data_IF_054403190537
#
_entry.id   IF_054403190537
#
_cell.length_a   1.000
_cell.length_b   1.000
_cell.length_c   1.000
_cell.angle_alpha   90.00
_cell.angle_beta   90.00
_cell.angle_gamma   90.00
#
_symmetry.space_group_name_H-M   'P 1'
#
loop_
_entity.id
_entity.type
_entity.pdbx_description
1 polymer ?
#
# COMPACT_ATOMS: atom_id res chain seq x y z
N UNK A 1 1.59 25.21 13.89
CA UNK A 1 0.61 24.74 14.87
C UNK A 1 -0.88 25.00 14.26
N UNK A 2 -1.80 23.38 14.01
CA UNK A 2 -2.78 23.88 13.38
C UNK A 2 -3.83 23.95 13.88
N UNK A 3 -4.54 24.63 14.07
CA UNK A 3 -5.47 25.22 14.71
C UNK A 3 -7.11 24.17 14.19
N UNK A 4 -7.90 24.79 15.11
CA UNK A 4 -8.62 24.03 15.29
C UNK A 4 -9.86 24.45 13.94
N UNK A 5 -9.62 25.76 13.37
CA UNK A 5 -10.21 26.65 12.37
C UNK A 5 -9.75 26.16 10.69
N UNK A 6 -8.45 24.92 11.12
CA UNK A 6 -8.27 24.80 9.51
C UNK A 6 -9.03 23.29 9.33
N UNK A 7 -10.05 23.09 10.38
CA UNK A 7 -11.27 21.42 10.07
C UNK A 7 -12.25 22.00 9.70
N UNK A 8 -12.73 23.37 9.17
CA UNK A 8 -14.26 23.42 9.40
C UNK A 8 -14.91 23.26 8.52
N UNK A 9 -16.21 22.23 8.35
CA UNK A 9 -17.08 21.63 7.56
C UNK A 9 -18.34 22.53 7.20
N UNK A 10 -18.21 23.42 6.12
CA UNK A 10 -19.35 24.17 5.72
C UNK A 10 -20.81 24.11 6.08
N UNK A 11 -20.86 22.70 5.23
CA UNK A 11 -22.30 22.11 5.27
C UNK A 11 -22.84 20.81 6.09
N UNK A 12 -21.96 20.85 7.35
CA UNK A 12 -22.18 19.43 8.05
C UNK A 12 -23.15 18.31 7.57
N UNK A 13 -24.15 19.14 7.61
CA UNK A 13 -25.71 18.14 7.04
C UNK A 13 -25.83 17.37 6.25
N UNK A 14 -25.42 18.10 4.97
CA UNK A 14 -25.42 17.09 3.42
C UNK A 14 -24.07 16.01 3.78
N UNK A 15 -23.25 15.73 4.43
CA UNK A 15 -22.74 14.40 4.68
C UNK A 15 -23.27 13.55 5.51
N UNK A 16 -23.70 12.32 4.80
CA UNK A 16 -23.92 11.21 4.86
C UNK A 16 -23.12 10.09 5.93
N UNK A 17 -23.06 9.70 7.46
CA UNK A 17 -22.64 9.49 8.13
C UNK A 17 -22.35 8.13 8.51
N UNK A 18 -21.67 7.38 8.24
CA UNK A 18 -19.80 7.46 8.85
C UNK A 18 -19.68 8.06 7.49
N UNK A 19 -18.64 9.11 7.77
CA UNK A 19 -18.12 9.67 6.67
C UNK A 19 -16.27 9.36 7.20
N UNK A 20 -15.57 9.17 6.23
CA UNK A 20 -14.01 9.62 6.43
C UNK A 20 -13.88 11.12 5.66
N UNK A 21 -13.31 12.29 6.01
CA UNK A 21 -13.01 13.58 5.63
C UNK A 21 -11.04 13.67 5.42
N UNK A 22 -11.26 14.33 4.43
CA UNK A 22 -9.53 14.31 3.90
C UNK A 22 -9.88 15.65 3.46
N UNK A 23 -9.03 16.60 4.01
CA UNK A 23 -8.85 18.04 3.93
C UNK A 23 -7.34 17.91 3.30
N UNK A 24 -7.92 18.40 1.53
CA UNK A 24 -7.05 18.22 0.65
C UNK A 24 -5.44 18.83 1.14
N UNK A 25 -5.59 20.34 1.26
CA UNK A 25 -4.38 21.00 1.58
C UNK A 25 -3.46 20.49 2.31
N UNK A 26 -3.78 20.29 3.69
CA UNK A 26 -3.41 19.36 4.77
C UNK A 26 -2.58 18.26 4.02
N UNK A 27 -3.23 17.15 3.27
CA UNK A 27 -2.60 16.26 2.38
C UNK A 27 -1.70 16.35 1.73
N UNK A 28 -1.82 16.95 1.04
CA UNK A 28 -1.13 18.02 -0.20
C UNK A 28 0.69 18.35 0.62
N UNK A 29 0.26 19.19 2.07
CA UNK A 29 1.25 19.90 2.69
C UNK A 29 1.79 18.39 3.41
N UNK A 30 1.07 17.76 3.77
CA UNK A 30 1.61 16.41 4.51
C UNK A 30 2.41 15.42 3.70
N UNK A 31 1.99 14.97 2.37
CA UNK A 31 2.91 14.77 0.91
C UNK A 31 4.00 15.45 0.84
N UNK A 32 4.00 16.29 0.30
CA UNK A 32 5.41 17.26 0.53
C UNK A 32 5.81 17.26 1.28
N UNK A 33 6.10 17.42 2.61
CA UNK A 33 7.27 17.88 4.09
C UNK A 33 7.74 16.08 4.33
N UNK A 34 6.94 14.90 4.17
CA UNK A 34 7.51 13.59 4.06
C UNK A 34 8.58 13.42 2.89
N UNK A 35 8.03 14.03 1.81
CA UNK A 35 8.89 13.88 0.40
C UNK A 35 9.98 14.54 0.72
N UNK A 36 9.84 15.49 1.43
CA UNK A 36 11.62 16.38 1.38
C UNK A 36 12.28 15.99 2.48
N UNK A 37 11.69 15.33 3.90
CA UNK A 37 12.22 14.70 4.85
C UNK A 37 12.89 13.09 3.99
N UNK A 38 12.26 12.30 3.12
CA UNK A 38 12.95 11.33 2.53
C UNK A 38 13.56 11.75 1.08
N UNK A 39 14.25 12.70 1.31
CA UNK A 39 14.91 13.25 -0.33
C UNK A 39 14.67 12.89 -1.32
N UNK A 40 13.05 13.07 -1.63
CA UNK A 40 12.18 12.23 -2.21
C UNK A 40 11.21 11.64 -2.33
N UNK A 41 10.06 11.81 -3.39
CA UNK A 41 9.02 11.31 -3.07
C UNK A 41 8.88 9.43 -3.26
N UNK A 42 10.45 9.39 -4.41
CA UNK A 42 10.66 8.20 -5.14
C UNK A 42 11.06 7.74 -3.88
N UNK A 43 12.06 8.01 -2.76
CA UNK A 43 12.31 7.18 -1.92
C UNK A 43 11.40 6.39 -1.02
N UNK A 44 10.07 6.68 -1.09
CA UNK A 44 8.72 6.38 -0.37
C UNK A 44 7.67 5.39 -0.91
N UNK A 45 7.98 4.18 -0.29
CA UNK A 45 7.05 3.49 -0.47
C UNK A 45 5.85 3.70 0.72
N UNK A 46 4.56 3.85 0.35
CA UNK A 46 3.68 4.26 1.86
C UNK A 46 2.92 3.45 2.21
N UNK A 47 2.07 3.41 3.18
CA UNK A 47 0.98 2.54 3.82
C UNK A 47 -0.28 3.12 3.59
N UNK A 48 -0.83 1.61 2.46
CA UNK A 48 -2.63 2.25 2.34
C UNK A 48 -3.09 2.31 3.35
N UNK A 49 -3.09 1.59 3.96
CA UNK A 49 -3.56 1.11 5.58
C UNK A 49 -4.16 2.29 6.39
N UNK A 50 -3.39 2.96 6.29
CA UNK A 50 -4.02 4.09 7.14
C UNK A 50 -5.27 4.95 6.34
N UNK A 51 -5.22 4.71 5.11
CA UNK A 51 -6.39 5.70 4.66
C UNK A 51 -7.59 5.18 3.38
N UNK A 52 -6.92 3.47 2.87
CA UNK A 52 -7.66 3.07 2.20
C UNK A 52 -8.48 3.61 1.14
N UNK A 53 -8.33 4.33 0.39
CA UNK A 53 -8.53 5.55 -0.40
C UNK A 53 -8.12 5.28 -1.51
N UNK A 54 -8.53 5.24 -3.04
CA UNK A 54 -8.27 5.49 -4.24
C UNK A 54 -7.66 6.70 -4.86
N UNK A 55 -8.71 7.63 -4.19
CA UNK A 55 -8.29 9.24 -4.30
C UNK A 55 -7.30 9.99 -3.28
N UNK A 56 -6.92 9.37 -2.24
CA UNK A 56 -5.66 9.47 -1.93
C UNK A 56 -4.41 8.91 -2.05
N UNK A 57 -4.67 7.70 -2.69
CA UNK A 57 -3.57 6.70 -3.84
C UNK A 57 -2.94 7.57 -4.87
N UNK A 58 -3.97 7.75 -5.69
CA UNK A 58 -3.89 8.99 -6.90
C UNK A 58 -2.65 10.29 -6.55
N UNK A 59 -3.46 10.60 -5.36
CA UNK A 59 -3.01 11.71 -5.22
C UNK A 59 -1.34 11.74 -4.90
N UNK A 60 -1.31 10.77 -3.80
CA UNK A 60 -0.20 10.50 -3.33
C UNK A 60 1.21 9.95 -4.76
N UNK A 61 0.36 9.20 -5.70
CA UNK A 61 1.48 8.89 -7.01
C UNK A 61 1.74 10.42 -7.63
N UNK A 62 0.81 10.86 -8.02
CA UNK A 62 0.50 12.37 -8.89
C UNK A 62 1.66 13.37 -7.78
N UNK A 63 1.81 13.48 -7.07
CA UNK A 63 3.23 14.15 -6.16
C UNK A 63 4.38 13.18 -6.44
N UNK A 64 4.63 12.06 -6.75
CA UNK A 64 5.87 11.63 -7.15
C UNK A 64 6.11 10.28 -6.33
N UNK A 65 5.14 9.87 -5.21
CA UNK A 65 5.32 8.83 -4.42
C UNK A 65 5.61 7.45 -5.31
N UNK A 66 7.00 6.82 -4.78
CA UNK A 66 7.13 5.61 -5.27
C UNK A 66 6.24 4.42 -5.81
N UNK A 67 5.63 4.16 -4.76
CA UNK A 67 4.57 2.84 -4.53
C UNK A 67 3.63 2.80 -3.53
N UNK A 68 3.30 1.84 -2.92
CA UNK A 68 2.70 1.65 -2.37
C UNK A 68 3.02 0.14 -0.77
N UNK A 69 3.11 0.21 0.20
CA UNK A 69 2.81 -0.51 0.93
C UNK A 69 1.20 -1.32 1.51
N UNK A 70 0.89 -2.74 1.83
CA UNK A 70 -0.26 -3.08 1.50
C UNK A 70 -0.53 -3.87 2.61
N UNK A 71 -1.47 -4.11 3.06
CA UNK A 71 -1.53 -5.30 4.50
C UNK A 71 -2.67 -6.24 3.70
N UNK A 72 -3.46 -6.09 3.06
CA UNK A 72 -4.37 -6.88 2.65
C UNK A 72 -4.45 -7.10 0.83
N UNK A 73 -4.60 -8.08 0.54
CA UNK A 73 -5.34 -8.26 -1.29
C UNK A 73 -6.32 -7.30 -1.12
N UNK A 74 -6.94 -6.74 -0.47
CA UNK A 74 -8.13 -5.53 -1.11
C UNK A 74 -7.24 -4.27 -1.65
N UNK A 75 -6.44 -4.22 -0.21
CA UNK A 75 -5.54 -2.69 -0.40
C UNK A 75 -4.40 -3.03 -1.94
N UNK A 76 -3.83 -4.06 -2.02
CA UNK A 76 -3.08 -4.25 -3.60
C UNK A 76 -3.96 -4.00 -4.28
N UNK A 77 -5.32 -4.40 -4.88
CA UNK A 77 -6.66 -3.96 -5.54
C UNK A 77 -6.50 -2.39 -5.78
N UNK A 78 -6.59 -1.98 -4.51
CA UNK A 78 -6.69 -0.40 -4.72
C UNK A 78 -5.84 0.00 -4.72
N UNK A 79 -4.65 -0.23 -4.56
CA UNK A 79 -3.23 0.68 -5.18
C UNK A 79 -3.19 0.38 -6.56
N UNK A 80 -3.30 -0.87 -7.47
CA UNK A 80 -3.25 -1.15 -8.53
C UNK A 80 -4.04 -0.13 -9.21
N UNK A 81 -5.16 -0.19 -8.90
CA UNK A 81 -6.42 0.28 -9.27
C UNK A 81 -6.37 1.98 -9.48
N UNK A 82 -5.61 2.25 -7.94
CA UNK A 82 -5.12 4.27 -8.37
C UNK A 82 -3.57 3.95 -9.51
N UNK A 83 -3.16 2.92 -10.13
CA UNK A 83 -2.42 3.85 -10.69
C UNK A 83 -1.05 2.86 -10.26
N UNK A 84 -0.71 2.37 -9.23
CA UNK A 84 0.74 1.95 -8.56
C UNK A 84 1.55 1.19 -9.58
N UNK A 85 2.59 1.47 -10.13
CA UNK A 85 3.67 1.01 -10.13
C UNK A 85 4.40 -0.15 -9.43
N UNK A 86 4.43 0.18 -8.11
CA UNK A 86 5.29 -0.65 -7.27
C UNK A 86 4.09 -0.72 -6.17
N UNK A 87 4.03 -2.34 -5.62
CA UNK A 87 3.54 -2.51 -4.72
C UNK A 87 3.83 -3.76 -3.92
N UNK A 88 4.35 -3.39 -2.49
CA UNK A 88 4.15 -4.32 -1.74
C UNK A 88 3.07 -4.92 -0.55
N UNK A 89 3.20 -6.45 -0.46
CA UNK A 89 2.26 -7.29 0.22
C UNK A 89 2.70 -7.45 1.68
N UNK A 90 2.93 -6.37 2.25
CA UNK A 90 3.58 -6.62 3.69
C UNK A 90 3.24 -7.27 4.65
N UNK A 91 2.11 -8.83 4.58
CA UNK A 91 1.46 -9.29 5.35
C UNK A 91 2.15 -11.09 4.91
N UNK A 92 2.54 -11.68 5.45
CA UNK A 92 2.93 -13.16 4.54
C UNK A 92 1.41 -13.72 4.64
N UNK A 93 1.45 -14.79 3.86
CA UNK A 93 0.41 -15.64 3.51
C UNK A 93 0.33 -17.04 3.74
N UNK A 94 -0.24 -17.37 4.04
CA UNK A 94 -0.47 -18.88 4.50
C UNK A 94 -1.32 -19.64 4.32
N UNK A 95 -1.86 -18.97 3.25
CA UNK A 95 -3.24 -19.70 2.81
C UNK A 95 -3.02 -20.06 1.30
N UNK A 96 -2.93 -21.08 0.25
CA UNK A 96 -3.17 -21.75 -1.04
C UNK A 96 -4.27 -20.23 -1.83
N UNK A 97 -5.19 -20.09 -1.66
CA UNK A 97 -6.20 -19.49 -2.06
C UNK A 97 -5.74 -17.72 -2.34
N UNK A 98 -5.08 -17.47 -0.91
CA UNK A 98 -4.66 -16.20 -0.86
C UNK A 98 -3.44 -16.02 -2.13
N UNK A 99 -2.32 -16.84 -1.76
CA UNK A 99 -1.69 -16.55 -3.05
C UNK A 99 -1.98 -17.20 -4.04
N UNK A 100 -2.74 -17.83 -4.64
CA UNK A 100 -3.43 -17.33 -6.21
C UNK A 100 -3.85 -16.21 -6.24
N UNK A 101 -4.37 -15.90 -5.69
CA UNK A 101 -5.22 -14.92 -5.42
C UNK A 101 -4.39 -13.45 -6.35
N UNK A 102 -3.17 -13.57 -5.14
CA UNK A 102 -1.71 -13.04 -4.86
C UNK A 102 -1.09 -12.72 -6.53
N UNK A 103 -1.31 -14.32 -7.13
CA UNK A 103 -0.27 -14.36 -8.09
C UNK A 103 -0.92 -13.72 -9.48
N UNK A 104 -2.38 -13.58 -9.11
CA UNK A 104 -3.34 -12.92 -10.34
C UNK A 104 -3.41 -11.55 -10.31
N UNK A 105 -3.12 -10.62 -8.89
CA UNK A 105 -2.92 -9.19 -9.28
C UNK A 105 -1.41 -9.27 -9.18
N UNK A 106 -0.57 -10.10 -9.55
CA UNK A 106 1.14 -9.88 -10.01
C UNK A 106 0.94 -10.08 -11.64
N UNK A 107 0.08 -9.88 -12.49
CA UNK A 107 0.07 -10.11 -13.95
C UNK A 107 0.14 -9.71 -14.76
N UNK A 108 -0.08 -8.56 -14.08
CA UNK A 108 0.49 -6.76 -14.72
C UNK A 108 1.27 -6.26 -14.92
N UNK A 109 1.92 -5.17 -15.13
CA UNK A 109 2.84 -4.21 -15.23
C UNK A 109 3.54 -3.46 -14.74
N UNK A 110 2.82 -3.91 -13.11
CA UNK A 110 3.41 -3.35 -11.65
C UNK A 110 4.08 -4.24 -11.06
N UNK A 111 5.10 -3.78 -10.52
CA UNK A 111 6.08 -4.79 -9.58
C UNK A 111 5.03 -4.82 -8.26
N UNK A 112 4.67 -5.90 -8.07
CA UNK A 112 4.04 -6.68 -7.07
C UNK A 112 4.51 -7.59 -6.47
N UNK A 113 5.57 -7.38 -4.91
CA UNK A 113 6.00 -8.27 -4.25
C UNK A 113 5.66 -8.82 -2.82
N UNK A 114 5.46 -9.89 -2.48
CA UNK A 114 4.50 -10.53 -1.39
C UNK A 114 6.17 -10.68 -0.34
N UNK A 115 5.65 -10.58 0.64
CA UNK A 115 6.75 -10.97 1.92
C UNK A 115 6.75 -12.32 2.45
N UNK A 116 7.89 -12.81 3.14
CA UNK A 116 7.90 -14.48 3.51
C UNK A 116 8.74 -14.26 4.61
N UNK A 117 8.78 -14.51 5.59
CA UNK A 117 9.02 -14.68 7.23
C UNK A 117 9.33 -15.65 8.18
N UNK A 118 8.96 -17.26 7.05
CA UNK A 118 9.28 -18.33 7.11
C UNK A 118 9.41 -19.44 6.16
N UNK A 119 9.96 -20.16 6.43
CA UNK A 119 10.26 -21.21 4.81
C UNK A 119 8.48 -22.28 4.37
N UNK A 120 7.84 -22.43 5.01
CA UNK A 120 6.31 -22.27 4.50
C UNK A 120 5.86 -21.03 3.73
N UNK A 121 6.10 -20.50 4.00
CA UNK A 121 5.76 -18.90 3.03
C UNK A 121 5.77 -19.08 1.79
N UNK A 122 7.60 -19.54 2.05
CA UNK A 122 7.94 -19.35 0.30
C UNK A 122 7.60 -20.97 -0.18
N UNK A 123 7.53 -22.04 0.56
CA UNK A 123 7.01 -23.03 -0.25
C UNK A 123 5.77 -22.92 -0.99
N UNK A 124 4.67 -22.29 -0.19
CA UNK A 124 3.21 -22.17 -0.92
C UNK A 124 3.77 -21.13 -1.96
N UNK A 125 4.10 -20.01 -1.62
CA UNK A 125 4.24 -19.22 -3.09
C UNK A 125 5.01 -20.03 -3.81
N UNK A 126 5.73 -20.73 -4.34
CA UNK A 126 6.69 -21.73 -5.12
C UNK A 126 5.83 -22.33 -5.46
N UNK A 127 4.92 -23.58 -4.47
CA UNK A 127 4.37 -24.28 -5.30
C UNK A 127 2.96 -23.63 -6.23
N UNK A 128 2.78 -22.48 -6.27
CA UNK A 128 1.65 -21.82 -6.76
C UNK A 128 2.04 -21.34 -8.16
N UNK A 129 3.14 -20.69 -8.05
CA UNK A 129 4.47 -20.32 -9.27
C UNK A 129 4.37 -21.23 -10.24
N UNK A 130 4.66 -22.63 -9.43
CA UNK A 130 4.85 -23.39 -10.74
C UNK A 130 3.71 -23.84 -11.26
N UNK A 131 3.13 -24.20 -10.50
CA UNK A 131 1.45 -24.30 -10.87
C UNK A 131 1.07 -23.21 -12.17
N UNK A 132 1.28 -22.03 -11.81
CA UNK A 132 0.03 -21.31 -12.90
C UNK A 132 1.72 -21.06 -13.69
N UNK A 133 2.87 -21.60 -13.64
CA UNK A 133 3.75 -20.94 -14.28
C UNK A 133 4.51 -19.61 -14.57
N UNK A 134 4.24 -18.66 -13.52
CA UNK A 134 4.14 -17.62 -13.39
C UNK A 134 5.50 -17.21 -12.50
N UNK A 135 6.94 -16.44 -12.65
CA UNK A 135 7.83 -15.77 -11.64
C UNK A 135 6.52 -15.20 -10.31
N UNK A 136 6.82 -15.19 -9.25
CA UNK A 136 6.25 -14.27 -7.84
C UNK A 136 7.41 -13.78 -7.55
N UNK A 137 7.65 -12.65 -7.47
CA UNK A 137 8.64 -11.25 -6.76
C UNK A 137 8.18 -11.63 -5.10
N UNK A 138 9.35 -12.33 -4.32
CA UNK A 138 9.30 -12.76 -2.62
C UNK A 138 10.55 -11.49 -1.74
N UNK A 139 10.25 -10.87 -1.16
CA UNK A 139 11.05 -10.26 -0.19
C UNK A 139 11.16 -10.81 0.74
N UNK A 140 12.35 -11.34 1.43
CA UNK A 140 12.37 -11.71 2.80
C UNK A 140 12.05 -10.96 3.75
N UNK A 141 11.39 -10.98 5.16
CA UNK A 141 10.97 -10.66 6.16
C UNK A 141 12.30 -10.92 7.14
N UNK A 142 13.27 -10.39 7.28
CA UNK A 142 14.12 -10.42 8.49
C UNK A 142 13.95 -10.23 9.51
N UNK A 143 13.65 -10.66 11.23
CA UNK A 143 13.57 -10.17 12.69
C UNK A 143 14.88 -10.26 13.10
N UNK A 144 15.75 -8.84 13.04
CA UNK A 144 17.00 -8.73 13.52
C UNK A 144 17.68 -8.77 14.45
N UNK A 145 16.32 -9.17 15.51
CA UNK A 145 16.17 -9.05 17.30
C UNK A 145 16.89 -7.80 17.64
N UNK A 146 16.73 -6.96 17.08
CA UNK A 146 17.03 -5.70 17.84
C UNK A 146 15.67 -5.34 19.26
N UNK A 147 15.97 -6.10 20.39
CA UNK A 147 15.25 -5.30 21.10
C UNK A 147 15.99 -3.70 21.54
N UNK A 148 15.01 -3.09 21.52
CA UNK A 148 15.02 -1.32 21.94
C UNK A 148 15.22 -1.75 23.79
#
# INVERSE_FOLDING_TARGET
MIEVEDYKIAEPNDIETPAMLVFSDQLDNNIRVVSELAGGGDNLIVHVKTHKSEAVARRQLASGIAGFKCATLREVELALGAGAKEVILAYPMAQKIKVQRFAELSQGEAVVSAIASAARHVQILGDVAAERQQALRVMIDLDTLLTL
#
